data_IF_624362553657
#
_entry.id   IF_624362553657
#
_cell.length_a   1.000
_cell.length_b   1.000
_cell.length_c   1.000
_cell.angle_alpha   90.00
_cell.angle_beta   90.00
_cell.angle_gamma   90.00
#
_symmetry.space_group_name_H-M   'P 1'
#
loop_
_entity.id
_entity.type
_entity.pdbx_description
1 polymer ?
#
# COMPACT_ATOMS: atom_id res chain seq x y z
N UNK A 1 -6.67 -18.78 -3.83
CA UNK A 1 -6.23 -19.33 -5.43
C UNK A 1 -4.60 -18.84 -4.97
N UNK A 2 -4.08 -20.20 -4.47
CA UNK A 2 -2.01 -19.68 -3.86
C UNK A 2 -1.99 -19.95 -5.12
N UNK A 3 -1.16 -19.03 -6.27
CA UNK A 3 -0.37 -18.90 -7.54
C UNK A 3 -0.04 -17.32 -7.40
N UNK A 4 0.74 -16.85 -7.49
CA UNK A 4 1.61 -16.15 -8.09
C UNK A 4 1.36 -15.59 -9.37
N UNK A 5 0.74 -14.45 -10.11
CA UNK A 5 -0.28 -14.38 -10.84
C UNK A 5 1.29 -14.10 -12.40
N UNK A 6 1.34 -14.35 -13.67
CA UNK A 6 1.92 -14.26 -14.45
C UNK A 6 1.62 -12.99 -15.27
N UNK A 7 1.01 -12.35 -15.25
CA UNK A 7 -0.18 -11.33 -15.78
C UNK A 7 0.36 -10.22 -14.62
N UNK A 8 0.34 -8.81 -14.76
CA UNK A 8 0.04 -7.66 -13.57
C UNK A 8 -1.41 -7.58 -13.66
N UNK A 9 -1.73 -7.68 -12.42
CA UNK A 9 -3.03 -7.29 -11.68
C UNK A 9 -2.84 -6.15 -10.76
N UNK A 10 -4.19 -5.21 -11.08
CA UNK A 10 -4.37 -4.14 -10.51
C UNK A 10 -5.55 -4.09 -9.36
N UNK A 11 -5.72 -3.62 -8.61
CA UNK A 11 -7.09 -2.99 -7.97
C UNK A 11 -6.97 -1.52 -7.41
N UNK A 12 -8.12 -0.73 -7.19
CA UNK A 12 -8.45 0.50 -6.62
C UNK A 12 -8.76 0.07 -4.99
N UNK A 13 -7.98 0.97 -4.67
CA UNK A 13 -8.49 0.96 -2.68
C UNK A 13 -8.91 2.03 -1.83
N UNK A 14 -8.88 2.01 -1.28
CA UNK A 14 -9.46 3.59 -0.35
C UNK A 14 -8.91 3.32 0.90
N UNK A 15 -8.28 4.76 1.29
CA UNK A 15 -7.24 4.82 2.27
C UNK A 15 -8.15 4.73 3.59
N UNK A 16 -7.47 4.38 4.67
CA UNK A 16 -7.79 4.52 6.27
C UNK A 16 -7.06 5.25 6.63
N UNK A 17 -7.68 6.29 7.55
CA UNK A 17 -6.84 7.11 8.49
C UNK A 17 -5.82 6.18 9.29
N UNK A 18 -4.97 6.78 9.93
CA UNK A 18 -3.83 5.63 10.86
C UNK A 18 -4.61 4.92 12.17
N UNK A 19 -5.90 6.14 12.60
CA UNK A 19 -6.42 5.95 13.95
C UNK A 19 -7.62 4.62 13.44
N UNK A 20 -8.18 4.66 12.47
CA UNK A 20 -8.94 3.29 12.18
C UNK A 20 -7.65 2.04 11.71
N UNK A 21 -7.13 2.34 11.05
CA UNK A 21 -6.06 1.02 10.46
C UNK A 21 -5.12 0.64 11.95
N UNK A 22 -5.71 1.43 13.18
CA UNK A 22 -4.87 0.92 14.87
C UNK A 22 -5.65 -0.01 15.26
N UNK A 23 -6.99 0.08 14.52
CA UNK A 23 -7.83 -0.87 15.48
C UNK A 23 -7.90 -2.29 14.80
N UNK A 24 -7.33 -2.56 13.81
CA UNK A 24 -7.22 -3.89 13.76
C UNK A 24 -5.80 -4.14 13.41
N UNK A 25 -4.79 -3.49 12.85
CA UNK A 25 -3.21 -3.76 12.63
C UNK A 25 -2.70 -3.17 14.28
N UNK A 26 -3.17 -2.63 15.08
CA UNK A 26 -2.53 -2.53 16.58
C UNK A 26 -1.82 -1.24 16.47
N UNK A 27 -0.43 -1.33 17.63
CA UNK A 27 0.44 -0.17 17.29
C UNK A 27 1.43 -0.15 16.22
N UNK A 28 1.65 -0.77 15.49
CA UNK A 28 2.88 -1.26 14.46
C UNK A 28 2.83 0.03 13.52
N UNK A 29 0.99 0.48 13.15
CA UNK A 29 1.10 1.63 12.72
C UNK A 29 1.80 3.36 13.27
N UNK A 30 2.62 3.39 12.18
CA UNK A 30 3.11 4.90 12.45
C UNK A 30 3.16 5.83 11.20
N UNK A 31 3.53 7.33 11.67
CA UNK A 31 2.88 7.89 10.85
C UNK A 31 3.47 8.27 9.14
N UNK A 32 4.73 7.02 9.15
CA UNK A 32 4.91 7.27 7.61
C UNK A 32 4.59 6.20 7.39
N UNK A 33 3.48 5.33 7.54
CA UNK A 33 2.41 4.49 7.49
C UNK A 33 1.15 4.83 6.62
N UNK A 34 0.87 4.11 6.03
CA UNK A 34 -0.89 4.52 5.54
C UNK A 34 -1.37 2.52 5.25
N UNK A 35 -2.62 3.29 5.59
CA UNK A 35 -3.58 1.71 5.46
C UNK A 35 -4.43 1.62 4.43
N UNK A 36 -4.79 0.70 3.46
CA UNK A 36 -6.23 0.70 2.93
C UNK A 36 -6.95 -0.75 2.96
N UNK A 37 -8.38 -0.43 3.17
CA UNK A 37 -9.02 -1.33 3.10
C UNK A 37 -9.23 -2.59 2.41
N UNK A 38 -9.39 -3.81 2.10
CA UNK A 38 -9.35 -4.68 1.10
C UNK A 38 -10.90 -5.01 1.21
N UNK A 39 -11.55 -5.26 0.06
CA UNK A 39 -12.53 -6.11 -0.40
C UNK A 39 -12.58 -7.72 0.23
N UNK A 40 -13.34 -8.59 0.24
CA UNK A 40 -13.46 -10.04 -0.03
C UNK A 40 -12.84 -10.51 -1.31
N UNK A 41 -11.71 -10.81 -1.26
CA UNK A 41 -10.63 -11.52 -2.71
C UNK A 41 -10.02 -10.24 -3.54
N UNK A 42 -10.48 -9.40 -2.67
CA UNK A 42 -9.31 -8.03 -3.91
C UNK A 42 -8.77 -7.45 -2.83
N UNK A 43 -7.53 -7.35 -3.21
CA UNK A 43 -6.15 -6.37 -2.23
C UNK A 43 -4.81 -7.02 -2.66
N UNK A 44 -3.95 -6.74 -1.63
CA UNK A 44 -2.57 -6.76 -1.79
C UNK A 44 -2.49 -8.37 -1.37
N UNK A 45 -1.59 -9.09 -2.11
CA UNK A 45 -1.16 -10.41 -1.62
C UNK A 45 0.06 -10.57 -1.75
N UNK A 46 0.72 -11.54 -0.76
CA UNK A 46 2.01 -11.93 -0.98
C UNK A 46 2.22 -12.23 -2.29
N UNK A 47 3.78 -11.32 -2.49
CA UNK A 47 4.42 -11.61 -3.76
C UNK A 47 4.06 -9.72 -4.06
N UNK A 48 3.05 -9.04 -3.94
CA UNK A 48 2.81 -7.95 -4.35
C UNK A 48 3.79 -6.66 -3.29
N UNK A 49 4.41 -7.30 -1.65
CA UNK A 49 5.25 -6.38 -1.07
C UNK A 49 6.41 -5.68 -1.51
N UNK A 50 6.73 -4.42 -1.96
CA UNK A 50 7.86 -3.95 -2.82
C UNK A 50 6.94 -3.16 -3.99
N UNK A 51 5.64 -3.10 -4.59
CA UNK A 51 4.94 -2.62 -5.16
C UNK A 51 4.00 -1.40 -5.67
N UNK A 52 4.24 -0.45 -6.28
CA UNK A 52 3.82 1.00 -6.11
C UNK A 52 2.51 0.94 -5.77
N UNK A 53 1.98 1.81 -5.22
CA UNK A 53 0.69 2.52 -4.89
C UNK A 53 0.80 4.20 -5.63
N UNK A 54 -0.27 4.18 -6.65
CA UNK A 54 -0.29 5.19 -7.17
C UNK A 54 -1.41 5.47 -7.34
N UNK A 55 -1.38 7.47 -7.78
CA UNK A 55 -2.46 7.92 -7.62
C UNK A 55 -2.78 8.96 -8.63
N UNK A 56 -3.50 8.95 -10.17
CA UNK A 56 -3.72 9.44 -11.18
C UNK A 56 -4.04 10.86 -10.58
N UNK A 57 -3.37 12.07 -10.68
CA UNK A 57 -3.40 13.42 -10.40
C UNK A 57 -3.87 14.11 -11.96
N UNK A 58 -4.01 15.84 -11.45
CA UNK A 58 -5.09 16.23 -12.83
C UNK A 58 -3.67 16.26 -13.84
N UNK A 59 -4.26 16.72 -15.26
CA UNK A 59 -3.21 16.71 -16.29
C UNK A 59 -2.43 15.16 -17.00
N UNK A 60 -3.30 14.68 -16.40
CA UNK A 60 -2.78 13.17 -17.09
C UNK A 60 -1.46 12.37 -15.86
N UNK A 61 -1.12 13.22 -15.00
CA UNK A 61 0.13 12.54 -14.39
C UNK A 61 0.26 10.91 -13.52
N UNK A 62 1.01 10.58 -13.06
CA UNK A 62 0.63 9.69 -12.10
C UNK A 62 1.94 9.61 -11.33
N UNK A 63 1.32 9.40 -9.71
CA UNK A 63 2.43 9.58 -8.49
C UNK A 63 2.32 8.82 -7.97
N UNK A 64 3.58 7.72 -7.53
CA UNK A 64 3.59 7.11 -6.45
C UNK A 64 3.31 7.66 -5.39
N UNK A 65 2.29 7.49 -4.75
CA UNK A 65 2.16 7.85 -3.65
C UNK A 65 2.73 7.31 -2.13
N UNK A 66 2.86 5.69 -2.00
CA UNK A 66 2.83 4.42 -0.98
C UNK A 66 3.63 3.90 -1.89
N UNK A 67 4.19 2.72 -0.86
CA UNK A 67 4.40 1.12 -1.61
C UNK A 67 4.06 0.56 -0.70
N UNK A 68 4.03 -0.93 -0.83
CA UNK A 68 3.23 -2.17 -0.21
C UNK A 68 4.27 -2.63 0.52
N UNK A 69 4.10 -2.42 2.02
CA UNK A 69 4.78 -2.97 2.92
C UNK A 69 4.58 -4.26 3.56
N UNK A 70 3.08 -4.41 4.03
CA UNK A 70 2.75 -5.84 4.44
C UNK A 70 1.55 -5.88 4.56
N UNK A 71 0.80 -7.52 4.40
CA UNK A 71 -0.50 -7.86 4.30
C UNK A 71 -1.04 -8.48 5.61
N UNK A 72 -2.24 -8.62 5.74
CA UNK A 72 -2.70 -9.33 7.23
C UNK A 72 -2.44 -10.86 7.40
N UNK A 73 -2.15 -11.51 8.67
CA UNK A 73 -1.25 -12.45 8.53
C UNK A 73 -2.60 -13.54 8.45
N UNK A 74 -3.87 -12.86 8.40
CA UNK A 74 -5.27 -13.87 8.87
C UNK A 74 -5.55 -14.51 6.77
N UNK A 75 -4.72 -13.82 6.15
CA UNK A 75 -4.99 -13.74 4.74
C UNK A 75 -4.99 -12.46 3.89
N UNK A 76 -4.60 -12.79 2.52
CA UNK A 76 -5.09 -11.73 1.67
C UNK A 76 -6.71 -11.83 1.08
N UNK A 77 -7.16 -13.02 1.02
CA UNK A 77 -8.32 -12.66 0.52
C UNK A 77 -9.71 -12.59 1.95
N UNK A 78 -9.22 -11.42 2.72
CA UNK A 78 -9.87 -11.05 3.88
C UNK A 78 -10.29 -10.09 3.70
N UNK A 79 -10.98 -8.72 4.61
CA UNK A 79 -11.23 -7.43 4.96
C UNK A 79 -10.04 -6.84 5.08
N UNK A 80 -9.49 -7.62 6.15
CA UNK A 80 -8.28 -6.69 6.48
C UNK A 80 -7.54 -5.88 6.13
N UNK A 81 -6.98 -4.62 6.66
CA UNK A 81 -6.72 -3.92 5.87
C UNK A 81 -4.91 -4.41 5.56
N UNK A 82 -4.69 -3.94 4.41
CA UNK A 82 -3.10 -4.14 4.50
C UNK A 82 -2.23 -2.37 4.27
N UNK A 83 -1.15 -2.91 4.93
CA UNK A 83 -0.08 -1.07 5.36
C UNK A 83 1.11 -1.23 3.76
N UNK A 84 1.16 0.52 4.14
CA UNK A 84 1.84 0.51 2.82
C UNK A 84 2.87 2.34 3.37
N UNK A 85 4.22 1.62 2.87
CA UNK A 85 4.72 3.04 3.51
C UNK A 85 4.67 4.19 2.85
N UNK A 86 4.43 5.41 3.30
CA UNK A 86 4.03 6.79 2.47
C UNK A 86 5.13 7.02 1.84
N UNK A 87 5.36 7.88 0.61
CA UNK A 87 6.79 8.12 -0.13
C UNK A 87 7.97 9.51 0.80
N UNK A 88 5.82 10.23 0.71
CA UNK A 88 6.29 11.76 0.88
C UNK A 88 7.14 12.07 1.86
N UNK A 89 7.42 11.25 3.21
CA UNK A 89 8.46 10.77 4.27
C UNK A 89 9.88 10.70 3.67
N UNK A 90 10.48 9.78 2.59
CA UNK A 90 11.28 9.75 1.98
C UNK A 90 11.64 10.68 0.92
N UNK A 91 11.14 11.84 0.79
CA UNK A 91 11.64 12.66 -0.71
C UNK A 91 12.61 12.91 -1.12
N UNK A 92 12.71 13.68 0.61
CA UNK A 92 14.65 14.30 0.69
C UNK A 92 15.54 13.33 0.39
N UNK A 93 15.90 11.76 1.13
CA UNK A 93 15.88 10.68 1.07
C UNK A 93 16.44 10.56 -0.49
N UNK A 94 15.44 10.15 -1.24
CA UNK A 94 15.21 10.11 -2.78
C UNK A 94 15.90 11.10 -3.45
N UNK A 95 15.79 12.19 -3.46
CA UNK A 95 16.02 13.42 -4.36
C UNK A 95 17.80 12.89 -3.90
N UNK A 96 18.15 12.88 -2.73
CA UNK A 96 19.87 13.23 -2.28
C UNK A 96 20.33 11.78 -2.75
N UNK A 97 19.91 10.72 -3.25
CA UNK A 97 20.82 9.57 -4.01
C UNK A 97 19.86 9.30 -5.02
N UNK A 98 19.12 10.27 -5.82
CA UNK A 98 19.18 10.30 -7.06
C UNK A 98 19.66 11.59 -8.08
N UNK A 99 20.24 12.16 -7.23
CA UNK A 99 20.37 13.69 -7.22
C UNK A 99 19.39 14.40 -8.12
N UNK A 100 18.40 15.06 -7.64
CA UNK A 100 17.60 15.14 -8.34
C UNK A 100 16.76 16.61 -7.25
#
# INVERSE_FOLDING_TARGET
KSGLSNDLNWVTLSALSNAECKITCGNQITDNMVCFSSNYNEGTCKGDTGGPLIQRAGRGWTIVVAKTSFVSGNGCETTDPSGYTRIFGYNDWIRNVTSM
#
